data_IF_054454610930
#
_entry.id   IF_054454610930
#
_cell.length_a   1.000
_cell.length_b   1.000
_cell.length_c   1.000
_cell.angle_alpha   90.00
_cell.angle_beta   90.00
_cell.angle_gamma   90.00
#
_symmetry.space_group_name_H-M   'P 1'
#
loop_
_entity.id
_entity.type
_entity.pdbx_description
1 polymer ?
#
# COMPACT_ATOMS: atom_id res chain seq x y z
N UNK A 1 13.05 3.75 -10.48
CA UNK A 1 12.28 2.73 -9.88
C UNK A 1 13.41 1.82 -9.45
N UNK A 2 13.89 1.56 -8.00
CA UNK A 2 14.46 0.78 -7.99
C UNK A 2 13.84 -0.51 -7.22
N UNK A 3 14.24 -1.63 -8.00
CA UNK A 3 13.54 -2.96 -8.21
C UNK A 3 13.97 -3.94 -7.30
N UNK A 4 13.34 -3.89 -5.45
CA UNK A 4 13.45 -4.80 -4.92
C UNK A 4 13.37 -6.49 -5.13
N UNK A 5 14.22 -6.78 -6.26
CA UNK A 5 13.97 -8.21 -6.57
C UNK A 5 14.28 -9.05 -5.78
N UNK A 6 14.79 -9.34 -4.45
CA UNK A 6 15.01 -9.93 -3.36
C UNK A 6 13.92 -9.95 -2.13
N UNK A 7 13.18 -8.58 -2.31
CA UNK A 7 12.27 -8.18 -1.45
C UNK A 7 13.17 -8.15 0.27
N UNK A 8 14.11 -7.52 -0.14
CA UNK A 8 15.07 -7.26 1.38
C UNK A 8 14.21 -6.11 2.10
N UNK A 9 13.82 -4.85 1.57
CA UNK A 9 13.51 -3.86 1.81
C UNK A 9 12.09 -3.90 2.25
N UNK A 10 11.46 -4.50 1.21
CA UNK A 10 9.62 -5.11 1.68
C UNK A 10 9.76 -5.31 3.33
N UNK A 11 10.25 -6.52 3.22
CA UNK A 11 10.91 -7.83 4.37
C UNK A 11 11.10 -6.26 5.57
N UNK A 12 12.06 -5.85 5.32
CA UNK A 12 12.31 -4.85 6.25
C UNK A 12 11.10 -3.90 6.89
N UNK A 13 10.24 -3.81 5.87
CA UNK A 13 9.15 -2.70 6.44
C UNK A 13 7.83 -3.71 6.48
N UNK A 14 7.97 -4.58 6.92
CA UNK A 14 7.10 -5.60 7.95
C UNK A 14 6.16 -5.85 7.35
N UNK A 15 6.14 -6.08 5.86
CA UNK A 15 5.20 -6.34 4.66
C UNK A 15 5.15 -7.80 4.54
N UNK A 16 4.55 -8.70 3.87
CA UNK A 16 4.67 -10.16 3.54
C UNK A 16 3.42 -10.10 2.81
N UNK A 17 3.29 -11.28 1.95
CA UNK A 17 2.18 -12.02 1.35
C UNK A 17 1.41 -12.26 1.97
N UNK A 18 -0.38 -12.27 1.77
CA UNK A 18 -1.57 -13.63 2.17
C UNK A 18 -2.29 -12.83 1.65
N UNK A 19 -2.67 -14.68 1.32
CA UNK A 19 -4.26 -15.19 0.92
C UNK A 19 -5.20 -14.48 1.32
N UNK A 20 -5.22 -14.91 2.44
CA UNK A 20 -6.78 -14.85 3.25
C UNK A 20 -7.04 -12.77 3.53
N UNK A 21 -5.82 -12.20 3.85
CA UNK A 21 -6.24 -10.76 3.36
C UNK A 21 -6.65 -10.03 2.21
N UNK A 22 -5.70 -10.76 0.96
CA UNK A 22 -6.85 -10.33 -0.24
C UNK A 22 -7.55 -10.88 -0.61
N UNK A 23 -7.51 -12.12 -0.78
CA UNK A 23 -8.86 -12.52 -0.93
C UNK A 23 -9.99 -12.77 0.37
N UNK A 24 -10.04 -11.75 1.02
CA UNK A 24 -11.40 -11.36 1.88
C UNK A 24 -12.66 -11.21 1.27
N UNK A 25 -13.54 -11.99 2.05
CA UNK A 25 -15.04 -11.70 1.45
C UNK A 25 -15.46 -10.72 1.33
N UNK A 26 -14.81 -9.54 1.70
CA UNK A 26 -15.46 -7.97 2.15
C UNK A 26 -14.64 -7.57 0.55
N UNK A 27 -13.48 -7.47 0.35
CA UNK A 27 -12.79 -7.22 -0.53
C UNK A 27 -13.15 -7.83 -2.47
N UNK A 28 -13.18 -9.41 -2.36
CA UNK A 28 -13.92 -9.69 -3.52
C UNK A 28 -15.34 -9.03 -3.59
N UNK A 29 -16.48 -8.66 -2.60
CA UNK A 29 -17.63 -8.20 -2.64
C UNK A 29 -17.80 -6.87 -3.31
N UNK A 30 -16.90 -6.31 -2.90
CA UNK A 30 -16.47 -4.78 -3.28
C UNK A 30 -15.41 -4.63 -4.93
N UNK A 31 -15.36 -5.85 -5.09
CA UNK A 31 -14.60 -5.33 -6.36
C UNK A 31 -15.86 -6.05 -7.63
N UNK A 32 -16.67 -6.88 -7.01
CA UNK A 32 -17.95 -7.60 -7.89
C UNK A 32 -18.68 -6.30 -8.06
N UNK A 33 -19.36 -5.33 -6.81
CA UNK A 33 -19.57 -4.52 -7.26
C UNK A 33 -19.56 -3.29 -8.49
N UNK A 34 -18.32 -3.20 -8.50
CA UNK A 34 -17.64 -1.98 -9.34
C UNK A 34 -18.05 -3.33 -10.52
N UNK A 35 -17.35 -3.99 -11.23
CA UNK A 35 -18.02 -5.23 -12.32
C UNK A 35 -19.60 -4.90 -12.34
N UNK A 36 -20.45 -5.42 -11.66
CA UNK A 36 -21.58 -5.18 -11.98
C UNK A 36 -22.31 -3.80 -11.86
N UNK A 37 -20.98 -2.89 -11.58
CA UNK A 37 -21.89 -1.25 -12.35
C UNK A 37 -21.31 -0.72 -13.20
N UNK A 38 -20.35 -1.86 -14.15
CA UNK A 38 -20.12 -1.51 -15.45
C UNK A 38 -18.59 -0.81 -15.27
N UNK A 39 -17.98 -0.42 -14.77
CA UNK A 39 -16.58 0.41 -14.02
C UNK A 39 -15.49 -0.69 -15.00
N UNK A 40 -15.04 -0.17 -15.83
CA UNK A 40 -14.08 -0.79 -16.55
C UNK A 40 -12.62 -0.83 -15.53
N UNK A 41 -11.99 -1.69 -15.07
CA UNK A 41 -10.69 -2.07 -14.54
C UNK A 41 -9.80 -1.99 -15.51
N UNK A 42 -8.44 -1.09 -15.38
CA UNK A 42 -7.43 -0.78 -16.20
C UNK A 42 -6.87 -1.93 -17.00
N UNK A 43 -6.10 -2.27 -18.29
CA UNK A 43 -5.70 -3.49 -18.72
C UNK A 43 -4.43 -3.59 -17.91
N UNK A 44 -4.28 -4.51 -16.59
CA UNK A 44 -2.87 -4.49 -16.20
C UNK A 44 -1.91 -5.61 -16.64
N UNK A 45 -0.97 -4.84 -17.10
CA UNK A 45 0.04 -5.97 -18.35
C UNK A 45 0.25 -6.99 -17.11
N UNK A 46 0.82 -8.00 -17.82
CA UNK A 46 1.06 -9.43 -17.21
C UNK A 46 2.14 -8.96 -16.11
N UNK A 47 3.59 -8.48 -16.29
CA UNK A 47 4.12 -8.42 -15.16
C UNK A 47 3.83 -7.87 -14.01
N UNK A 48 2.84 -7.15 -13.78
CA UNK A 48 2.15 -6.66 -12.41
C UNK A 48 1.39 -7.50 -12.06
N UNK A 49 1.18 -9.09 -12.58
CA UNK A 49 0.12 -9.83 -12.04
C UNK A 49 1.31 -10.76 -11.14
N UNK A 50 2.54 -10.64 -11.33
CA UNK A 50 3.68 -11.60 -10.64
C UNK A 50 3.38 -11.79 -8.85
N UNK A 51 2.81 -11.08 -8.17
CA UNK A 51 2.60 -11.36 -6.92
C UNK A 51 1.47 -10.29 -6.50
N UNK A 52 -0.05 -10.61 -6.63
CA UNK A 52 -1.43 -10.32 -6.64
C UNK A 52 -1.35 -10.51 -5.35
N UNK A 53 -0.82 -11.36 -4.42
CA UNK A 53 -0.44 -11.11 -2.74
C UNK A 53 0.00 -10.78 -1.58
N UNK A 54 0.50 -9.97 -2.73
CA UNK A 54 1.42 -8.47 -2.06
C UNK A 54 0.85 -8.00 -1.15
N UNK A 55 1.04 -8.19 0.48
CA UNK A 55 0.42 -6.80 1.53
C UNK A 55 1.19 -5.53 0.39
N UNK A 56 0.21 -4.18 0.55
CA UNK A 56 0.40 -2.92 0.48
C UNK A 56 0.95 -2.44 2.21
N UNK A 57 1.29 -1.46 1.60
CA UNK A 57 1.34 -0.64 3.32
C UNK A 57 1.57 0.90 2.95
N UNK A 58 1.16 2.04 3.52
CA UNK A 58 1.56 3.48 3.67
C UNK A 58 2.50 3.83 4.86
N UNK A 59 3.95 4.02 3.83
CA UNK A 59 5.40 4.41 5.43
C UNK A 59 5.39 6.24 4.33
N UNK A 60 5.88 6.69 5.61
CA UNK A 60 6.44 7.92 5.69
C UNK A 60 7.56 8.00 6.00
N UNK A 61 8.58 8.44 5.55
CA UNK A 61 10.29 8.55 5.92
C UNK A 61 10.23 9.57 6.44
N UNK A 62 11.72 10.13 7.20
CA UNK A 62 11.94 11.12 7.52
C UNK A 62 13.16 11.69 6.80
N UNK A 63 14.02 12.94 5.86
CA UNK A 63 14.63 13.07 5.52
C UNK A 63 16.35 11.79 5.77
N UNK A 64 16.30 11.71 7.20
CA UNK A 64 17.47 10.73 7.50
C UNK A 64 17.10 9.22 7.45
N UNK A 65 15.84 8.87 6.19
CA UNK A 65 15.37 7.50 6.22
C UNK A 65 15.03 6.79 6.98
N UNK A 66 14.29 7.60 8.67
CA UNK A 66 13.76 6.68 9.39
C UNK A 66 12.46 7.05 9.28
N UNK A 67 11.44 5.57 9.40
CA UNK A 67 10.18 5.60 9.45
C UNK A 67 9.42 6.15 11.12
N UNK A 68 8.98 7.57 10.31
CA UNK A 68 7.79 8.27 10.85
C UNK A 68 6.29 7.75 11.08
N UNK A 69 5.81 7.24 10.08
CA UNK A 69 4.60 6.58 9.92
C UNK A 69 4.52 5.73 9.58
N UNK A 70 4.02 3.95 10.00
CA UNK A 70 4.30 2.57 9.48
C UNK A 70 2.73 2.49 9.46
N UNK A 71 1.75 2.15 8.46
CA UNK A 71 0.51 1.64 7.88
C UNK A 71 0.61 0.66 6.94
N UNK A 72 1.24 -0.79 7.73
CA UNK A 72 0.87 -1.83 6.61
C UNK A 72 -0.49 -1.96 7.06
N UNK A 73 -0.99 -2.45 5.11
CA UNK A 73 -2.67 -2.69 5.18
C UNK A 73 -2.85 -4.23 5.29
N UNK A 74 -4.10 -3.85 6.12
CA UNK A 74 -4.44 -5.25 6.29
C UNK A 74 -5.77 -6.10 4.95
N UNK A 75 -5.37 -5.05 4.80
CA UNK A 75 -6.22 -5.84 3.35
C UNK A 75 -5.88 -4.96 2.17
N UNK A 76 -6.66 -5.36 0.96
CA UNK A 76 -6.45 -4.52 -0.55
C UNK A 76 -6.88 -3.06 -0.08
N UNK A 77 -8.12 -3.06 0.51
CA UNK A 77 -8.64 -1.37 0.91
C UNK A 77 -8.35 -0.78 1.80
N UNK A 78 -7.72 -1.42 3.34
CA UNK A 78 -7.43 -0.44 3.82
C UNK A 78 -5.92 0.66 3.53
N UNK A 79 -6.72 1.90 3.80
CA UNK A 79 -5.70 3.00 3.35
C UNK A 79 -5.71 3.99 4.60
N UNK A 80 -4.48 4.76 5.37
CA UNK A 80 -4.99 5.63 5.98
C UNK A 80 -5.40 6.58 5.38
N UNK A 81 -5.95 7.72 6.29
CA UNK A 81 -6.39 8.82 5.96
C UNK A 81 -6.00 9.60 5.61
N UNK A 82 -6.11 10.63 4.59
CA UNK A 82 -5.27 11.61 3.93
C UNK A 82 -4.71 12.20 5.03
N UNK A 83 -5.58 12.59 6.38
CA UNK A 83 -5.44 14.29 7.28
C UNK A 83 -4.41 12.88 8.24
N UNK A 84 -4.33 12.01 8.55
CA UNK A 84 -3.34 11.42 9.09
C UNK A 84 -2.36 11.36 8.73
N UNK A 85 -2.12 11.04 7.68
CA UNK A 85 -0.94 11.55 6.73
C UNK A 85 -0.32 12.42 7.25
N UNK A 86 -1.04 13.94 6.83
CA UNK A 86 -0.55 14.94 6.43
C UNK A 86 -0.05 15.22 8.21
N UNK A 87 -0.71 14.94 9.33
CA UNK A 87 -0.65 15.04 10.54
C UNK A 87 0.53 14.49 11.10
N UNK A 88 1.20 13.74 10.62
CA UNK A 88 2.26 12.85 11.22
C UNK A 88 3.38 13.65 10.52
N UNK A 89 2.93 14.30 9.19
CA UNK A 89 4.27 15.17 8.38
C UNK A 89 4.32 16.57 8.99
N UNK A 90 3.34 17.17 9.66
CA UNK A 90 3.48 18.18 9.98
C UNK A 90 4.06 18.60 11.54
N UNK A 91 4.05 17.01 12.32
CA UNK A 91 4.16 17.07 13.80
C UNK A 91 5.62 16.95 13.77
N UNK A 92 6.00 16.01 12.84
CA UNK A 92 7.25 15.53 13.14
C UNK A 92 8.68 15.56 11.69
N UNK A 93 8.03 16.16 10.66
CA UNK A 93 8.98 16.60 9.91
C UNK A 93 8.97 18.06 9.64
N UNK A 94 10.00 18.60 9.69
CA UNK A 94 10.07 20.16 9.00
C UNK A 94 10.05 20.09 7.83
N UNK A 95 9.20 20.71 7.13
CA UNK A 95 9.33 20.89 5.97
C UNK A 95 10.31 21.82 5.75
N UNK A 96 11.57 21.42 4.90
CA UNK A 96 12.32 22.62 4.12
C UNK A 96 12.07 23.62 3.49
N UNK A 97 11.96 24.86 3.45
CA UNK A 97 11.29 25.48 2.25
C UNK A 97 12.61 25.76 1.40
N UNK A 98 12.17 25.00 0.20
CA UNK A 98 12.76 24.98 -1.02
C UNK A 98 13.11 26.82 -1.44
#
# INVERSE_FOLDING_TARGET
>A
MLLDRQRTVYRAFGLGSSYSKVMSFKSLLKYAKYVASGQDFPDIPPRFLEDLYQLGGDFVLDEGGSVILSHPCKNPLDRPEAAQVVANISSKGHPTSL
#
